data_IF_605684578845
#
_entry.id   IF_605684578845
#
_cell.length_a   1.000
_cell.length_b   1.000
_cell.length_c   1.000
_cell.angle_alpha   90.00
_cell.angle_beta   90.00
_cell.angle_gamma   90.00
#
_symmetry.space_group_name_H-M   'P 1'
#
loop_
_entity.id
_entity.type
_entity.pdbx_description
1 polymer ?
#
# COMPACT_ATOMS: atom_id res chain seq x y z
N UNK A 1 -0.08 -0.12 -5.38
CA UNK A 1 1.34 0.18 -6.49
C UNK A 1 0.77 1.08 -7.22
N UNK A 2 -0.59 0.58 -7.58
CA UNK A 2 -1.56 0.98 -9.26
C UNK A 2 -1.88 2.49 -8.92
N UNK A 3 -2.81 3.03 -7.36
CA UNK A 3 -3.14 4.17 -6.84
C UNK A 3 -2.42 5.22 -6.89
N UNK A 4 -1.19 5.01 -6.36
CA UNK A 4 0.03 6.07 -6.34
C UNK A 4 0.09 6.24 -7.96
N UNK A 5 0.41 5.86 -8.84
CA UNK A 5 0.81 6.08 -10.63
C UNK A 5 -0.41 6.63 -10.97
N UNK A 6 -1.73 5.82 -10.74
CA UNK A 6 -2.59 6.58 -11.38
C UNK A 6 -2.80 8.56 -11.06
N UNK A 7 -2.50 8.38 -9.15
CA UNK A 7 -2.71 9.79 -9.02
C UNK A 7 -1.62 11.11 -8.78
N UNK A 8 -0.53 10.23 -9.80
CA UNK A 8 0.72 10.99 -10.45
C UNK A 8 0.22 11.03 -11.84
N UNK A 9 -0.31 10.45 -12.73
CA UNK A 9 -0.98 10.73 -13.87
C UNK A 9 -1.75 11.49 -13.61
N UNK A 10 -2.92 11.63 -12.95
CA UNK A 10 -3.48 12.51 -12.63
C UNK A 10 -3.32 14.12 -12.51
N UNK A 11 -2.10 14.42 -11.42
CA UNK A 11 -1.30 15.27 -11.08
C UNK A 11 -0.56 16.06 -12.18
N UNK A 12 -0.07 15.25 -13.40
CA UNK A 12 0.71 15.68 -14.30
C UNK A 12 -0.19 15.92 -15.32
N UNK A 13 -1.44 15.32 -15.54
CA UNK A 13 -2.53 16.06 -16.22
C UNK A 13 -2.57 17.35 -15.53
N UNK A 14 -3.20 17.65 -14.54
CA UNK A 14 -3.02 19.19 -14.46
C UNK A 14 -1.85 20.03 -14.49
N UNK A 15 -0.76 19.58 -14.03
CA UNK A 15 0.28 20.25 -14.33
C UNK A 15 0.76 21.15 -15.79
N UNK A 16 0.13 20.03 -16.65
CA UNK A 16 0.20 20.28 -18.20
C UNK A 16 -0.86 20.95 -18.79
N UNK A 17 -1.64 21.46 -18.17
CA UNK A 17 -3.02 22.19 -18.66
C UNK A 17 -3.82 20.94 -19.41
N UNK A 18 -3.71 19.88 -18.96
CA UNK A 18 -4.73 19.15 -19.34
C UNK A 18 -5.43 18.16 -18.37
N UNK A 19 -6.90 18.47 -18.82
CA UNK A 19 -8.26 17.98 -18.01
C UNK A 19 -7.89 16.61 -17.61
N UNK A 20 -7.76 16.42 -16.18
CA UNK A 20 -7.84 15.07 -15.67
C UNK A 20 -9.37 14.10 -16.07
N UNK A 21 -8.98 12.88 -16.47
CA UNK A 21 -10.38 12.26 -17.00
C UNK A 21 -10.90 11.53 -15.91
N UNK A 22 -10.91 11.88 -14.29
CA UNK A 22 -11.77 11.68 -13.54
C UNK A 22 -11.13 12.53 -12.53
N UNK A 23 -12.56 12.96 -11.29
CA UNK A 23 -12.30 13.51 -10.03
C UNK A 23 -11.09 12.55 -9.12
N UNK A 24 -10.41 13.25 -8.52
CA UNK A 24 -9.80 12.59 -7.50
C UNK A 24 -9.16 13.03 -6.21
N UNK A 25 -9.98 13.06 -4.90
CA UNK A 25 -10.54 13.64 -3.92
C UNK A 25 -9.28 13.52 -3.01
N UNK A 26 -8.56 12.52 -3.48
CA UNK A 26 -7.29 11.84 -2.50
C UNK A 26 -7.19 10.09 -2.18
N UNK A 27 -6.23 9.90 -1.62
CA UNK A 27 -5.70 8.77 -2.37
C UNK A 27 -5.29 7.69 -0.30
N UNK A 28 -5.79 6.77 -0.20
CA UNK A 28 -5.54 5.93 1.09
C UNK A 28 -4.48 4.99 0.89
N UNK A 29 -3.25 4.46 1.10
CA UNK A 29 -2.05 3.65 0.66
C UNK A 29 -1.51 3.06 1.99
N UNK A 30 -1.85 1.45 2.04
CA UNK A 30 -1.20 0.91 3.23
C UNK A 30 -0.50 -0.26 2.44
N UNK A 31 0.10 -1.22 3.39
CA UNK A 31 0.70 -2.57 2.85
C UNK A 31 2.33 -2.14 1.88
N UNK A 32 2.49 -1.22 1.78
CA UNK A 32 3.28 -0.43 0.65
C UNK A 32 4.77 0.13 1.71
N UNK A 33 5.91 -0.07 1.78
CA UNK A 33 7.06 0.64 2.13
C UNK A 33 7.97 1.25 0.92
N UNK A 34 8.98 2.06 1.33
CA UNK A 34 10.22 1.99 0.44
C UNK A 34 11.35 1.31 0.41
N UNK A 35 11.68 0.38 1.67
CA UNK A 35 12.23 -0.39 1.90
C UNK A 35 11.69 -1.90 2.34
N UNK A 36 12.47 -3.41 1.38
CA UNK A 36 11.95 -4.55 2.23
C UNK A 36 13.28 -4.77 3.17
N UNK A 37 12.35 -5.68 4.07
CA UNK A 37 13.21 -6.30 5.57
C UNK A 37 14.67 -6.76 4.54
N UNK A 38 15.56 -7.01 5.53
CA UNK A 38 16.40 -7.69 4.95
C UNK A 38 16.88 -9.19 4.93
N UNK A 39 15.91 -9.62 5.14
CA UNK A 39 14.99 -11.37 5.44
C UNK A 39 14.81 -11.93 3.80
N UNK A 40 13.60 -10.40 4.00
CA UNK A 40 13.28 -10.65 2.29
C UNK A 40 14.31 -10.75 0.83
N UNK A 41 15.30 -9.48 1.49
CA UNK A 41 16.13 -9.71 0.15
C UNK A 41 17.57 -10.99 0.05
N UNK A 42 17.68 -11.46 1.37
CA UNK A 42 18.54 -12.73 1.51
C UNK A 42 17.86 -14.14 1.59
N UNK A 43 16.90 -13.53 1.59
CA UNK A 43 15.80 -14.76 1.17
C UNK A 43 14.38 -14.91 0.48
N UNK A 44 14.98 -14.62 -1.09
CA UNK A 44 13.69 -14.50 -1.81
C UNK A 44 13.10 -16.05 -2.43
N UNK A 45 12.05 -15.92 -2.35
CA UNK A 45 10.87 -17.25 -2.22
C UNK A 45 11.60 -17.75 -3.33
N UNK A 46 11.93 -19.06 -3.08
CA UNK A 46 12.90 -19.79 -3.69
C UNK A 46 11.39 -20.41 -5.30
N UNK A 47 12.29 -19.93 -6.55
CA UNK A 47 11.10 -20.19 -7.57
C UNK A 47 12.27 -21.36 -8.23
N UNK A 48 11.90 -21.99 -9.27
CA UNK A 48 13.11 -22.59 -10.61
C UNK A 48 13.30 -21.53 -11.78
N UNK A 49 14.51 -21.08 -11.81
CA UNK A 49 15.21 -20.07 -12.54
C UNK A 49 14.77 -20.37 -14.03
N UNK A 50 14.69 -21.61 -14.14
CA UNK A 50 14.81 -22.24 -15.50
C UNK A 50 13.29 -22.26 -16.30
N UNK A 51 12.60 -22.75 -14.94
CA UNK A 51 10.64 -22.80 -15.28
C UNK A 51 10.03 -21.54 -15.07
N UNK A 52 10.65 -20.22 -14.87
CA UNK A 52 9.56 -19.33 -14.18
C UNK A 52 7.91 -19.46 -14.03
N UNK A 53 7.18 -19.68 -13.12
CA UNK A 53 5.78 -19.81 -13.30
C UNK A 53 4.99 -18.51 -13.54
N UNK A 54 3.84 -18.43 -14.38
CA UNK A 54 2.92 -17.32 -14.73
C UNK A 54 2.44 -16.93 -13.08
N UNK A 55 1.91 -18.13 -12.81
CA UNK A 55 1.65 -17.30 -11.69
C UNK A 55 2.13 -18.58 -10.42
N UNK A 56 2.14 -17.66 -8.80
CA UNK A 56 2.63 -18.21 -7.74
C UNK A 56 1.33 -18.59 -6.57
N UNK A 57 1.48 -19.58 -6.31
CA UNK A 57 0.25 -19.40 -5.21
C UNK A 57 1.42 -19.79 -3.78
N UNK A 58 0.67 -19.27 -2.99
CA UNK A 58 1.65 -19.17 -1.07
C UNK A 58 1.03 -20.85 -0.61
N UNK A 59 1.78 -21.44 0.07
CA UNK A 59 0.79 -22.52 0.97
C UNK A 59 0.19 -21.75 2.44
N UNK A 60 -1.07 -21.91 2.37
CA UNK A 60 -1.85 -21.64 3.17
C UNK A 60 -1.48 -20.85 5.16
N UNK A 61 -0.45 -22.29 5.18
CA UNK A 61 -0.25 -22.32 6.53
C UNK A 61 1.03 -20.86 6.97
N UNK A 62 1.93 -21.03 5.40
CA UNK A 62 2.50 -19.96 5.21
C UNK A 62 2.33 -18.61 5.42
N UNK A 63 1.31 -18.41 4.17
CA UNK A 63 0.73 -17.33 4.43
C UNK A 63 -0.14 -16.75 5.25
N UNK A 64 -0.88 -17.40 6.09
CA UNK A 64 -1.42 -17.34 7.08
C UNK A 64 -0.49 -16.56 8.51
N UNK A 65 0.56 -17.19 8.59
CA UNK A 65 1.48 -16.94 9.81
C UNK A 65 2.26 -16.10 9.60
N UNK A 66 2.49 -15.20 8.26
CA UNK A 66 3.69 -14.03 7.72
C UNK A 66 2.18 -13.11 8.09
N UNK A 67 1.24 -13.02 7.31
CA UNK A 67 0.44 -12.23 6.84
C UNK A 67 -0.98 -11.73 7.63
N UNK A 68 -1.07 -12.68 8.78
CA UNK A 68 -2.15 -12.28 9.69
C UNK A 68 -0.67 -12.34 11.44
N UNK A 69 -0.11 -13.09 11.32
CA UNK A 69 0.73 -13.54 12.67
C UNK A 69 -0.05 -13.85 13.48
N UNK A 70 0.28 -15.03 14.46
CA UNK A 70 -0.55 -15.62 15.40
C UNK A 70 -1.09 -14.68 16.42
N UNK A 71 -2.51 -15.03 16.56
CA UNK A 71 -3.81 -14.12 17.33
C UNK A 71 -3.66 -13.10 17.01
N UNK A 72 -4.24 -12.19 15.69
CA UNK A 72 -3.95 -10.79 16.02
C UNK A 72 -5.31 -10.52 14.44
N UNK A 73 -5.79 -11.90 14.57
CA UNK A 73 -6.94 -12.12 13.36
C UNK A 73 -8.07 -13.26 14.14
N UNK A 74 -9.26 -12.95 13.61
CA UNK A 74 -10.37 -14.16 14.49
C UNK A 74 -10.19 -15.01 13.66
N UNK A 75 -9.87 -16.27 14.27
CA UNK A 75 -10.13 -17.50 13.07
C UNK A 75 -11.19 -17.97 12.51
N UNK A 76 -12.25 -17.16 12.22
CA UNK A 76 -13.48 -17.55 11.38
C UNK A 76 -12.72 -16.44 10.31
N UNK A 77 -11.35 -15.74 10.27
CA UNK A 77 -11.03 -14.89 9.09
C UNK A 77 -10.10 -15.75 8.50
N UNK A 78 -9.66 -16.47 9.07
CA UNK A 78 -8.42 -17.72 8.53
C UNK A 78 -9.33 -18.81 8.06
N UNK A 79 -10.20 -19.38 8.60
CA UNK A 79 -10.97 -20.53 7.78
C UNK A 79 -11.42 -19.83 6.06
N UNK A 80 -11.45 -18.39 5.93
CA UNK A 80 -11.48 -17.79 4.80
C UNK A 80 -10.10 -17.67 3.68
N UNK A 81 -8.90 -17.97 5.16
CA UNK A 81 -7.91 -18.50 3.82
C UNK A 81 -7.96 -18.78 2.10
N UNK A 82 -8.26 -19.97 2.43
CA UNK A 82 -8.35 -21.35 1.22
C UNK A 82 -9.04 -19.98 0.09
N UNK A 83 -10.25 -19.36 0.49
CA UNK A 83 -11.16 -18.15 -0.62
C UNK A 83 -10.56 -17.27 -1.40
N UNK A 84 -9.66 -16.79 0.12
CA UNK A 84 -8.85 -15.48 -0.87
C UNK A 84 -7.70 -15.56 -0.87
N UNK A 85 -7.12 -16.81 -1.39
CA UNK A 85 -5.98 -17.32 -1.84
C UNK A 85 -5.91 -17.56 -3.33
N UNK A 86 -6.11 -16.40 -4.12
CA UNK A 86 -5.47 -16.55 -5.22
C UNK A 86 -3.92 -16.03 -6.15
N UNK A 87 -3.51 -16.86 -6.70
CA UNK A 87 -2.87 -17.37 -7.94
C UNK A 87 -2.24 -15.66 -8.10
N UNK A 88 -1.11 -15.40 -7.38
CA UNK A 88 -0.36 -14.05 -7.47
C UNK A 88 0.16 -13.85 -9.02
N UNK A 89 0.26 -13.59 -10.42
CA UNK A 89 1.25 -13.19 -11.14
C UNK A 89 2.40 -12.90 -10.68
N UNK A 90 3.25 -14.08 -11.28
CA UNK A 90 4.52 -13.87 -10.34
C UNK A 90 5.42 -12.87 -11.21
N UNK A 91 5.09 -11.97 -12.38
CA UNK A 91 5.22 -10.66 -12.65
C UNK A 91 5.32 -9.64 -11.46
N UNK A 92 4.58 -9.13 -10.89
CA UNK A 92 4.39 -8.63 -9.65
C UNK A 92 4.99 -8.54 -8.61
N UNK A 93 5.42 -10.35 -8.48
CA UNK A 93 6.04 -10.75 -7.43
C UNK A 93 7.75 -10.18 -7.85
N UNK A 94 8.22 -10.38 -9.41
CA UNK A 94 9.57 -10.55 -9.31
C UNK A 94 9.69 -8.77 -9.80
N UNK A 95 8.66 -7.67 -9.95
CA UNK A 95 8.69 -6.98 -10.71
C UNK A 95 9.22 -5.80 -8.71
N UNK A 96 8.87 -6.20 -8.06
CA UNK A 96 8.70 -5.54 -6.88
C UNK A 96 10.06 -5.18 -6.14
N UNK A 97 10.94 -5.59 -6.28
CA UNK A 97 12.35 -5.13 -5.71
C UNK A 97 12.89 -4.48 -6.98
N UNK A 98 12.47 -4.77 -7.84
CA UNK A 98 13.19 -3.66 -8.94
C UNK A 98 12.67 -3.13 -9.70
N UNK A 99 11.44 -3.06 -9.96
CA UNK A 99 10.60 -2.21 -10.53
C UNK A 99 9.42 -1.06 -9.41
N UNK A 100 9.68 -1.39 -8.35
CA UNK A 100 8.74 -0.25 -7.20
C UNK A 100 9.65 -0.02 -6.26
N UNK A 101 10.53 -0.67 -5.42
CA UNK A 101 11.13 -0.64 -4.22
C UNK A 101 12.41 0.05 -4.52
N UNK A 102 12.50 1.66 -4.39
CA UNK A 102 13.68 2.65 -4.28
C UNK A 102 13.53 3.60 -5.57
N UNK A 103 11.79 2.90 -6.13
CA UNK A 103 11.92 4.18 -7.23
C UNK A 103 10.31 5.10 -7.42
N UNK A 104 9.36 4.44 -6.39
CA UNK A 104 8.08 5.05 -6.45
C UNK A 104 8.29 6.57 -5.96
N UNK A 105 8.88 6.57 -5.12
CA UNK A 105 8.87 7.70 -4.13
C UNK A 105 9.22 8.97 -5.12
N UNK A 106 10.41 8.51 -5.93
CA UNK A 106 11.28 9.63 -6.86
C UNK A 106 10.20 9.84 -8.50
N UNK A 107 9.71 8.66 -8.83
CA UNK A 107 9.10 8.50 -10.03
C UNK A 107 7.41 8.98 -10.33
N UNK A 108 6.89 8.81 -8.53
CA UNK A 108 5.16 8.85 -9.12
C UNK A 108 5.17 9.76 -8.05
N UNK A 109 5.14 9.57 -6.78
CA UNK A 109 4.78 10.07 -5.19
C UNK A 109 4.95 11.76 -5.29
N UNK A 110 6.02 12.02 -6.31
CA UNK A 110 6.30 13.67 -6.01
C UNK A 110 4.83 14.45 -7.30
N UNK A 111 4.61 13.70 -7.59
CA UNK A 111 3.59 14.22 -8.64
C UNK A 111 2.23 14.22 -8.10
N UNK A 112 1.90 13.47 -7.08
CA UNK A 112 0.56 12.98 -6.56
C UNK A 112 0.20 14.49 -5.81
N UNK A 113 -0.92 15.15 -6.27
CA UNK A 113 -1.20 16.78 -5.94
C UNK A 113 -2.50 16.44 -4.66
N UNK A 114 -3.47 14.95 -5.24
CA UNK A 114 -4.27 15.19 -3.93
C UNK A 114 -3.41 14.70 -2.75
N UNK A 115 -4.51 15.14 -2.12
CA UNK A 115 -4.30 14.61 -0.17
C UNK A 115 -3.89 12.91 -0.23
N UNK A 116 -3.19 12.53 0.29
CA UNK A 116 -2.56 11.28 0.75
C UNK A 116 -3.07 10.70 2.42
N UNK A 117 -3.40 9.27 2.70
CA UNK A 117 -3.23 8.53 4.18
C UNK A 117 -2.28 7.70 3.53
N UNK A 118 -1.25 7.83 4.34
CA UNK A 118 -0.51 6.57 4.08
C UNK A 118 -0.43 5.86 5.75
N UNK A 119 -0.58 4.40 5.52
CA UNK A 119 -0.55 3.38 6.45
C UNK A 119 0.49 2.29 6.36
N UNK A 120 1.66 1.75 7.53
CA UNK A 120 2.11 0.83 7.17
C UNK A 120 1.95 0.67 8.88
N UNK A 121 1.70 -1.02 8.78
CA UNK A 121 1.93 -1.90 9.97
C UNK A 121 3.12 -1.81 10.63
N UNK A 122 3.02 -1.99 11.88
CA UNK A 122 4.28 -2.14 12.68
C UNK A 122 4.85 -3.56 12.83
N UNK A 123 3.78 -4.78 12.40
CA UNK A 123 4.76 -5.79 12.17
C UNK A 123 4.63 -6.00 10.87
N UNK A 124 4.59 -5.74 9.63
CA UNK A 124 4.95 -6.17 8.52
C UNK A 124 5.47 -6.93 7.85
N UNK A 125 5.66 -7.63 7.45
CA UNK A 125 6.69 -9.14 7.09
C UNK A 125 7.33 -8.63 5.73
N UNK A 126 7.26 -7.76 4.69
CA UNK A 126 7.71 -7.57 3.56
C UNK A 126 8.52 -5.93 4.13
N UNK A 127 8.31 -5.19 4.88
CA UNK A 127 8.47 -3.93 4.47
C UNK A 127 9.04 -3.43 6.27
N UNK A 128 10.13 -2.22 5.96
CA UNK A 128 10.31 -1.61 7.28
C UNK A 128 9.32 -0.89 7.39
N UNK A 129 9.04 -1.01 8.61
CA UNK A 129 7.52 0.00 9.36
C UNK A 129 8.53 0.86 10.59
N UNK A 130 9.31 1.26 10.95
CA UNK A 130 9.63 2.53 11.96
C UNK A 130 9.06 3.87 11.54
N UNK A 131 9.26 4.35 12.60
CA UNK A 131 8.86 5.62 12.35
C UNK A 131 9.67 6.97 11.29
N UNK A 132 10.94 6.23 10.88
CA UNK A 132 11.80 7.23 10.66
C UNK A 132 11.44 6.30 9.23
N UNK A 133 11.47 5.58 8.74
CA UNK A 133 10.83 5.07 7.33
C UNK A 133 9.22 5.38 7.03
N UNK A 134 8.39 5.60 8.18
CA UNK A 134 7.26 5.88 7.41
C UNK A 134 6.91 7.40 7.21
N UNK A 135 7.65 8.27 8.02
CA UNK A 135 8.36 9.87 7.83
C UNK A 135 8.75 10.08 6.33
N UNK A 136 9.49 8.94 6.09
CA UNK A 136 10.34 9.12 4.80
C UNK A 136 9.17 9.04 3.40
N UNK A 137 8.16 8.24 3.72
CA UNK A 137 7.65 7.32 2.41
C UNK A 137 6.76 8.61 2.50
N UNK A 138 6.48 9.07 3.82
CA UNK A 138 5.12 10.54 3.63
C UNK A 138 5.49 11.63 3.33
N UNK A 139 7.13 11.79 3.43
CA UNK A 139 7.84 13.17 2.49
C UNK A 139 8.06 12.83 1.02
N UNK A 140 7.93 11.63 0.65
CA UNK A 140 7.76 11.90 -0.65
C UNK A 140 6.78 12.42 -1.87
N UNK A 141 5.68 12.34 -1.12
CA UNK A 141 4.56 13.52 -1.66
C UNK A 141 4.57 14.62 -1.80
N UNK A 142 5.63 15.15 -1.89
CA UNK A 142 6.50 16.62 -2.18
C UNK A 142 5.03 17.35 -2.83
N UNK A 143 4.16 17.06 -3.74
CA UNK A 143 3.38 18.29 -4.32
C UNK A 143 1.62 18.21 -3.76
N UNK A 144 1.75 17.52 -2.44
CA UNK A 144 0.58 16.97 -1.65
C UNK A 144 0.17 18.09 -0.49
N UNK A 145 -0.91 18.68 -1.03
CA UNK A 145 -1.38 19.80 0.48
C UNK A 145 -1.19 19.05 1.44
N UNK A 146 -1.81 17.75 1.94
CA UNK A 146 -1.98 17.25 2.99
C UNK A 146 -1.20 15.92 2.44
N UNK A 147 -0.69 15.11 3.70
CA UNK A 147 -0.08 14.21 3.84
C UNK A 147 0.00 13.40 5.60
N UNK A 148 -1.20 12.82 5.71
CA UNK A 148 -0.98 11.78 7.07
C UNK A 148 -0.75 10.34 6.77
N UNK A 149 0.34 10.53 7.81
CA UNK A 149 0.57 9.59 7.97
C UNK A 149 1.18 8.93 9.56
N UNK A 150 1.06 7.16 9.44
CA UNK A 150 0.90 6.50 10.74
C UNK A 150 1.84 5.18 10.34
N UNK A 151 2.18 4.89 11.64
CA UNK A 151 2.73 3.20 11.58
C UNK A 151 1.61 3.15 12.74
N UNK A 152 0.75 1.65 12.01
CA UNK A 152 -0.25 0.83 12.99
C UNK A 152 0.28 0.08 14.07
N UNK A 153 0.69 0.35 15.41
CA UNK A 153 1.00 -0.45 16.67
C UNK A 153 0.41 -1.56 16.61
N UNK A 154 1.47 -2.70 16.53
CA UNK A 154 0.79 -4.06 16.54
C UNK A 154 0.15 -4.56 15.68
N UNK A 155 0.01 -3.70 14.16
CA UNK A 155 -0.94 -4.30 13.61
C UNK A 155 -0.05 -5.58 12.79
N UNK A 156 -0.90 -6.29 11.71
CA UNK A 156 -0.09 -7.41 11.00
C UNK A 156 -0.25 -6.82 9.57
N UNK A 157 0.70 -7.02 8.80
CA UNK A 157 0.50 -6.81 7.56
C UNK A 157 -1.15 -6.72 7.01
N UNK A 158 -1.57 -7.76 6.84
CA UNK A 158 -3.21 -8.24 6.41
C UNK A 158 -3.99 -7.41 7.72
N UNK A 159 -3.91 -6.05 7.97
CA UNK A 159 -4.73 -5.43 9.25
C UNK A 159 -5.99 -5.14 8.80
N UNK A 160 -6.03 -4.71 7.96
CA UNK A 160 -7.86 -4.67 7.20
C UNK A 160 -8.57 -5.93 7.26
N UNK A 161 -8.18 -7.06 7.65
CA UNK A 161 -8.91 -8.24 7.92
C UNK A 161 -8.57 -8.91 9.48
N UNK A 162 -7.77 -7.66 10.34
CA UNK A 162 -7.46 -8.08 11.33
C UNK A 162 -8.48 -7.61 12.54
N UNK A 163 -8.00 -7.75 13.95
CA UNK A 163 -8.66 -7.32 14.97
C UNK A 163 -8.39 -5.31 14.68
N UNK A 164 -7.43 -4.97 14.25
CA UNK A 164 -7.45 -3.48 13.94
C UNK A 164 -7.84 -2.94 12.82
N UNK A 165 -8.39 -4.01 11.75
CA UNK A 165 -9.21 -3.29 10.70
C UNK A 165 -10.39 -2.16 11.03
N UNK A 166 -11.02 -2.92 12.27
CA UNK A 166 -12.60 -1.83 12.36
C UNK A 166 -11.97 0.27 12.76
N UNK A 167 -10.82 -0.19 13.83
CA UNK A 167 -10.05 1.07 13.74
C UNK A 167 -9.10 2.12 12.14
N UNK A 168 -8.72 1.14 11.53
CA UNK A 168 -8.17 1.57 10.27
C UNK A 168 -9.67 1.80 9.28
N UNK A 169 -10.64 1.16 8.87
CA UNK A 169 -11.39 1.21 7.88
C UNK A 169 -12.09 2.79 8.84
N UNK A 170 -12.38 2.74 9.94
CA UNK A 170 -12.90 4.12 10.69
C UNK A 170 -12.21 5.63 10.01
N UNK A 171 -10.85 5.13 9.76
CA UNK A 171 -9.64 6.25 9.48
C UNK A 171 -9.97 6.63 8.27
N UNK A 172 -10.19 5.22 7.04
CA UNK A 172 -10.40 5.75 6.08
C UNK A 172 -11.32 6.30 5.35
N UNK A 173 -12.72 5.68 6.05
CA UNK A 173 -13.78 6.61 5.51
C UNK A 173 -14.12 8.40 6.13
N UNK A 174 -13.22 8.16 7.44
CA UNK A 174 -13.58 9.04 7.89
C UNK A 174 -12.39 10.84 6.99
N UNK A 175 -11.26 10.12 6.50
CA UNK A 175 -10.04 10.95 5.67
C UNK A 175 -11.00 11.17 3.96
N UNK A 176 -11.58 9.94 3.48
CA UNK A 176 -12.53 9.62 2.24
C UNK A 176 -13.58 10.79 2.29
N UNK A 177 -14.50 11.45 3.58
CA UNK A 177 -15.55 12.08 3.62
C UNK A 177 -14.84 13.27 3.44
N UNK A 178 -13.39 14.14 4.02
CA UNK A 178 -12.95 14.98 4.38
C UNK A 178 -12.49 15.52 3.10
N UNK A 179 -11.70 14.24 1.83
CA UNK A 179 -11.55 14.61 0.71
C UNK A 179 -12.77 15.48 -0.34
N UNK A 180 -13.85 14.32 -0.36
CA UNK A 180 -15.01 14.31 -0.80
C UNK A 180 -15.87 16.27 -0.99
N UNK A 181 -15.86 16.31 0.51
CA UNK A 181 -15.81 17.93 0.75
C UNK A 181 -14.90 18.72 0.30
N UNK A 182 -13.60 18.84 0.80
CA UNK A 182 -12.98 19.31 0.30
C UNK A 182 -13.22 19.51 -1.62
N UNK A 183 -12.89 18.42 -2.12
CA UNK A 183 -12.98 17.98 -3.52
C UNK A 183 -13.99 19.53 -4.01
N UNK A 184 -15.17 19.01 -3.30
CA UNK A 184 -16.48 19.99 -3.96
C UNK A 184 -16.44 21.63 -3.87
N UNK A 185 -15.89 21.41 -2.51
CA UNK A 185 -15.74 23.10 -1.98
C UNK A 185 -14.43 23.90 -3.46
N UNK A 186 -13.71 23.32 -3.81
CA UNK A 186 -12.67 23.76 -4.90
C UNK A 186 -13.55 23.93 -6.36
N UNK A 187 -14.24 23.19 -6.43
CA UNK A 187 -15.10 23.39 -8.05
C UNK A 187 -15.99 24.74 -7.81
N UNK A 188 -16.43 25.44 -6.69
CA UNK A 188 -17.31 26.55 -6.73
C UNK A 188 -16.67 27.87 -6.12
N UNK A 189 -14.93 27.56 -6.76
CA UNK A 189 -14.37 28.93 -6.30
C UNK A 189 -13.70 29.12 -7.51
#
# INVERSE_FOLDING_TARGET
MGGIVAAALHGQDTKQNRTPLYPLGGIIVSGIGEQLLPEMKENPVPYDLHHLPTHVTFPLEMKDSLMFRPGTADPEILKKSEQLNSPTPFGEIDSLPTGWVGRWQKEWAPFVAAPVMFGIAEHDCFFESGQAHSRECVGAFENSGRVDGSVIKGAPHCMELSYWSQGWYARCFGFAVECAVSLEADKGS
#
